data_IF_262795732137
#
_entry.id   IF_262795732137
#
_cell.length_a   1.000
_cell.length_b   1.000
_cell.length_c   1.000
_cell.angle_alpha   90.00
_cell.angle_beta   90.00
_cell.angle_gamma   90.00
#
_symmetry.space_group_name_H-M   'P 1'
#
loop_
_entity.id
_entity.type
_entity.pdbx_description
1 polymer ?
#
# COMPACT_ATOMS: atom_id res chain seq x y z
N UNK A 1 20.86 -12.55 -14.44
CA UNK A 1 19.38 -13.18 -13.86
C UNK A 1 19.56 -11.27 -12.93
N UNK A 2 18.12 -10.79 -13.12
CA UNK A 2 17.05 -9.69 -12.33
C UNK A 2 16.06 -10.27 -11.77
N UNK A 3 16.14 -9.23 -10.47
CA UNK A 3 14.80 -9.40 -9.96
C UNK A 3 13.83 -8.14 -9.95
N UNK A 4 12.89 -8.16 -10.82
CA UNK A 4 11.55 -7.17 -11.08
C UNK A 4 10.30 -7.65 -10.55
N UNK A 5 9.67 -6.56 -9.63
CA UNK A 5 8.78 -6.13 -9.21
C UNK A 5 7.77 -5.62 -9.85
N UNK A 6 6.77 -6.00 -10.20
CA UNK A 6 5.55 -5.39 -10.43
C UNK A 6 4.28 -5.08 -9.99
N UNK A 7 4.03 -3.82 -10.00
CA UNK A 7 2.67 -3.18 -8.98
C UNK A 7 1.64 -2.67 -9.86
N UNK A 8 0.43 -2.93 -10.61
CA UNK A 8 -0.73 -2.59 -10.78
C UNK A 8 -1.50 -1.21 -9.75
N UNK A 9 -0.88 -0.11 -10.42
CA UNK A 9 -0.85 1.36 -9.64
C UNK A 9 -2.09 2.75 -10.67
N UNK A 10 -2.17 3.80 -10.18
CA UNK A 10 -3.23 4.60 -11.21
C UNK A 10 -3.82 4.56 -10.18
N UNK A 11 -4.72 6.50 -10.78
CA UNK A 11 -5.68 6.98 -9.84
C UNK A 11 -6.70 6.04 -9.69
N UNK A 12 -7.52 5.09 -10.57
CA UNK A 12 -8.20 4.06 -10.14
C UNK A 12 -7.86 2.60 -9.33
N UNK A 13 -6.57 2.57 -9.32
CA UNK A 13 -6.23 1.32 -8.29
C UNK A 13 -5.08 1.76 -7.15
N UNK A 14 -4.89 3.07 -6.93
CA UNK A 14 -4.10 3.70 -5.94
C UNK A 14 -2.91 3.60 -5.98
N UNK A 15 -2.58 3.30 -4.51
CA UNK A 15 -0.56 2.37 -4.03
C UNK A 15 -0.66 1.42 -3.58
N UNK A 16 -1.82 0.78 -2.92
CA UNK A 16 -1.64 -0.02 -2.06
C UNK A 16 -0.50 -1.30 -2.71
N UNK A 17 -0.82 -2.12 -3.49
CA UNK A 17 0.35 -2.60 -4.48
C UNK A 17 1.77 -2.17 -4.09
N UNK A 18 2.16 -0.79 -4.86
CA UNK A 18 3.16 -0.33 -5.31
C UNK A 18 3.62 0.06 -3.52
N UNK A 19 3.06 -0.31 -2.64
CA UNK A 19 3.40 -0.39 -1.05
C UNK A 19 4.01 -1.42 -0.81
N UNK A 20 3.22 -1.99 -1.10
CA UNK A 20 3.83 -3.84 -0.90
C UNK A 20 4.79 -4.41 -1.42
N UNK A 21 4.81 -3.94 -2.95
CA UNK A 21 5.97 -4.37 -3.81
C UNK A 21 7.39 -3.64 -3.08
N UNK A 22 7.51 -2.28 -3.06
CA UNK A 22 8.52 -1.33 -2.22
C UNK A 22 9.09 -2.26 -0.89
N UNK A 23 8.24 -2.51 -0.38
CA UNK A 23 8.47 -3.56 1.03
C UNK A 23 9.32 -4.73 0.79
N UNK A 24 8.99 -5.13 -0.60
CA UNK A 24 9.66 -6.50 -1.16
C UNK A 24 10.92 -6.61 -1.35
N UNK A 25 11.16 -5.39 -2.41
CA UNK A 25 11.84 -4.75 -3.32
C UNK A 25 13.05 -4.39 -2.50
N UNK A 26 12.72 -3.34 -1.06
CA UNK A 26 13.67 -3.49 0.46
C UNK A 26 14.50 -4.38 0.70
N UNK A 27 13.42 -5.48 1.22
CA UNK A 27 13.76 -6.54 1.55
C UNK A 27 14.53 -7.13 1.01
N UNK A 28 14.96 -7.86 -0.44
CA UNK A 28 15.61 -7.80 -1.90
C UNK A 28 16.68 -6.92 -1.87
N UNK A 29 17.14 -5.75 -1.78
CA UNK A 29 17.83 -4.68 -1.71
C UNK A 29 19.66 -5.40 -2.24
N UNK A 30 19.90 -6.27 -1.59
CA UNK A 30 21.14 -6.61 -1.93
C UNK A 30 20.86 -7.16 -3.40
N UNK A 31 19.91 -7.92 -4.01
CA UNK A 31 20.16 -8.53 -5.49
C UNK A 31 19.85 -7.02 -6.71
N UNK A 32 19.34 -6.40 -6.07
CA UNK A 32 19.23 -4.46 -7.06
C UNK A 32 18.00 -4.48 -7.59
N UNK A 33 16.85 -4.88 -6.97
CA UNK A 33 15.70 -5.27 -7.91
C UNK A 33 14.98 -3.73 -8.28
N UNK A 34 14.40 -3.97 -9.14
CA UNK A 34 13.83 -3.05 -9.82
C UNK A 34 12.30 -2.85 -10.45
N UNK A 35 11.96 -2.18 -9.58
CA UNK A 35 9.99 -1.51 -9.61
C UNK A 35 9.82 -1.34 -10.85
N UNK A 36 8.55 -1.89 -11.32
CA UNK A 36 7.75 -1.84 -12.05
C UNK A 36 6.43 -1.16 -11.91
N UNK A 37 5.95 0.10 -12.36
CA UNK A 37 4.73 0.49 -12.12
C UNK A 37 3.70 0.70 -13.16
N UNK A 38 2.46 0.45 -13.24
CA UNK A 38 1.65 1.14 -13.98
C UNK A 38 1.50 2.24 -14.25
N UNK A 39 2.23 3.06 -13.24
CA UNK A 39 1.65 4.70 -13.68
C UNK A 39 2.98 5.69 -13.03
N UNK A 40 3.58 6.28 -13.55
CA UNK A 40 4.68 6.79 -13.38
C UNK A 40 4.48 8.11 -12.29
N UNK A 41 3.62 8.62 -11.55
CA UNK A 41 3.67 9.08 -10.79
C UNK A 41 3.77 7.61 -8.94
N UNK A 42 3.16 7.05 -9.44
CA UNK A 42 2.78 5.63 -8.02
C UNK A 42 4.97 5.34 -8.39
N UNK A 43 5.58 5.19 -9.33
CA UNK A 43 7.22 5.05 -9.01
C UNK A 43 7.84 5.96 -8.46
N UNK A 44 7.66 7.63 -8.90
CA UNK A 44 7.56 8.19 -8.28
C UNK A 44 7.74 8.55 -7.13
N UNK A 45 6.51 8.26 -6.20
CA UNK A 45 5.90 8.39 -5.16
C UNK A 45 7.15 7.09 -4.16
N UNK A 46 7.14 5.47 -4.63
CA UNK A 46 8.05 4.78 -4.16
C UNK A 46 9.01 5.37 -3.99
N UNK A 47 9.51 6.20 -4.93
CA UNK A 47 11.22 6.60 -4.98
C UNK A 47 11.53 7.66 -4.07
N UNK A 48 10.48 8.54 -3.44
CA UNK A 48 10.39 9.97 -2.76
C UNK A 48 10.22 9.22 -1.25
N UNK A 49 9.38 8.27 -1.10
CA UNK A 49 8.55 8.48 -0.01
C UNK A 49 8.85 6.81 1.03
N UNK A 50 8.93 5.52 -0.17
CA UNK A 50 9.80 4.02 0.36
C UNK A 50 10.76 3.74 -0.31
N UNK A 51 11.80 4.33 -0.48
CA UNK A 51 13.35 4.49 -0.79
C UNK A 51 13.51 3.31 -1.46
N UNK A 52 12.40 3.31 -2.53
CA UNK A 52 12.94 2.79 -3.62
C UNK A 52 14.03 3.19 -4.42
N UNK A 53 15.11 2.63 -5.37
CA UNK A 53 16.13 2.92 -5.73
C UNK A 53 15.68 3.20 -7.29
N UNK A 54 15.35 2.16 -7.94
CA UNK A 54 15.37 1.84 -9.44
C UNK A 54 13.80 1.84 -10.16
N UNK A 55 12.98 2.48 -10.84
CA UNK A 55 12.06 2.17 -11.14
C UNK A 55 11.93 2.41 -12.72
N UNK A 56 10.77 1.74 -13.30
CA UNK A 56 10.10 1.59 -14.47
C UNK A 56 9.23 1.73 -14.60
N UNK A 57 8.73 3.04 -15.83
CA UNK A 57 6.80 2.82 -15.94
C UNK A 57 6.34 1.75 -16.92
N UNK A 58 5.78 0.59 -16.63
CA UNK A 58 5.54 -0.34 -17.49
C UNK A 58 3.67 -0.28 -17.51
N UNK A 59 2.79 -0.24 -17.97
CA UNK A 59 1.74 0.19 -18.28
C UNK A 59 0.84 -0.89 -17.62
N UNK A 60 1.26 -2.58 -18.19
CA UNK A 60 0.68 -3.14 -18.50
C UNK A 60 1.22 -4.51 -17.77
N UNK A 61 1.46 -5.70 -16.86
CA UNK A 61 2.33 -6.72 -16.69
C UNK A 61 2.53 -7.08 -18.09
N UNK A 62 1.98 -7.52 -18.91
CA UNK A 62 2.11 -8.50 -20.48
C UNK A 62 3.58 -7.76 -20.82
N UNK A 63 3.57 -6.41 -20.98
CA UNK A 63 4.79 -5.69 -21.77
C UNK A 63 6.04 -5.70 -20.18
N UNK A 64 6.24 -6.08 -19.71
CA UNK A 64 7.16 -6.39 -18.61
C UNK A 64 8.56 -7.45 -19.58
N UNK A 65 7.82 -8.13 -20.68
CA UNK A 65 8.94 -9.09 -21.52
C UNK A 65 9.83 -8.06 -22.38
N UNK A 66 9.69 -6.78 -22.38
CA UNK A 66 9.95 -6.02 -22.81
C UNK A 66 11.57 -5.35 -22.04
N UNK A 67 11.48 -5.76 -21.23
CA UNK A 67 12.54 -5.24 -20.47
C UNK A 67 13.35 -6.09 -19.55
N UNK A 68 12.44 -7.22 -19.64
CA UNK A 68 12.85 -9.10 -18.90
C UNK A 68 13.72 -9.58 -19.84
N UNK A 69 14.43 -10.43 -19.38
CA UNK A 69 15.56 -11.78 -19.88
C UNK A 69 14.52 -12.77 -19.32
N UNK A 70 14.48 -13.83 -19.97
CA UNK A 70 14.43 -15.45 -20.06
C UNK A 70 15.54 -16.03 -18.61
N UNK A 71 14.26 -16.18 -17.31
CA UNK A 71 15.45 -16.67 -16.42
C UNK A 71 15.41 -15.51 -15.13
N UNK A 72 15.08 -14.48 -15.71
CA UNK A 72 14.53 -13.32 -14.36
C UNK A 72 13.64 -13.83 -13.68
N UNK A 73 13.73 -12.99 -12.36
CA UNK A 73 12.84 -13.68 -11.15
C UNK A 73 11.61 -12.09 -11.26
N UNK A 74 10.48 -12.53 -10.98
CA UNK A 74 9.31 -11.19 -11.05
C UNK A 74 8.16 -12.12 -9.91
N UNK A 75 8.26 -10.75 -9.04
CA UNK A 75 7.09 -10.88 -8.25
C UNK A 75 6.38 -9.56 -8.94
N UNK A 76 4.91 -10.28 -8.63
CA UNK A 76 4.03 -8.97 -9.32
C UNK A 76 2.24 -8.73 -8.23
N UNK A 77 1.77 -7.89 -7.82
CA UNK A 77 0.77 -7.40 -7.51
C UNK A 77 -0.03 -6.98 -8.30
N UNK A 78 -0.66 -7.72 -9.05
CA UNK A 78 -1.47 -7.09 -9.87
C UNK A 78 -3.04 -8.15 -10.10
N UNK A 79 -4.29 -7.79 -10.19
CA UNK A 79 -5.07 -8.66 -10.77
C UNK A 79 -5.42 -8.87 -12.29
N UNK A 80 -4.85 -8.42 -13.40
CA UNK A 80 -4.52 -8.69 -14.69
C UNK A 80 -4.07 -9.86 -14.88
N UNK A 81 -3.28 -9.87 -14.24
CA UNK A 81 -2.91 -11.80 -15.03
C UNK A 81 -4.10 -12.86 -14.78
N UNK A 82 -4.35 -13.06 -15.53
CA UNK A 82 -5.24 -14.32 -15.73
C UNK A 82 -4.37 -15.81 -15.88
N UNK A 83 -4.98 -16.89 -15.54
CA UNK A 83 -4.31 -18.11 -15.84
C UNK A 83 -3.37 -18.63 -16.71
N UNK A 84 -3.57 -18.22 -17.92
CA UNK A 84 -3.17 -18.67 -18.98
C UNK A 84 -1.76 -17.19 -18.95
N UNK A 85 -1.94 -16.15 -18.87
CA UNK A 85 -0.73 -15.21 -18.58
C UNK A 85 0.19 -15.77 -17.44
N UNK A 86 -0.31 -16.02 -16.32
CA UNK A 86 0.32 -16.72 -15.27
C UNK A 86 1.20 -17.99 -15.58
N UNK A 87 0.63 -18.70 -16.46
CA UNK A 87 1.52 -20.09 -17.36
C UNK A 87 2.31 -19.66 -18.17
N UNK A 88 2.13 -18.44 -18.80
CA UNK A 88 3.57 -18.28 -19.97
C UNK A 88 4.59 -17.67 -18.79
N UNK A 89 3.93 -16.65 -17.72
CA UNK A 89 4.99 -16.13 -17.41
C UNK A 89 5.89 -17.36 -16.19
N UNK A 90 5.37 -18.32 -15.97
CA UNK A 90 6.11 -19.42 -15.10
C UNK A 90 7.29 -19.96 -15.86
N UNK A 91 6.73 -20.22 -17.23
CA UNK A 91 7.97 -20.18 -18.59
C UNK A 91 8.68 -19.72 -18.73
N UNK A 92 8.42 -18.31 -18.65
CA UNK A 92 9.46 -17.14 -19.17
C UNK A 92 10.40 -16.87 -17.97
N UNK A 93 10.25 -16.59 -16.38
CA UNK A 93 10.92 -16.40 -15.32
C UNK A 93 11.44 -17.97 -15.03
N UNK A 94 12.22 -17.33 -13.58
CA UNK A 94 13.08 -18.75 -13.22
C UNK A 94 12.51 -18.69 -11.62
N UNK A 95 11.64 -17.49 -11.60
CA UNK A 95 10.56 -18.13 -10.56
C UNK A 95 9.97 -16.92 -10.56
N UNK A 96 8.39 -17.06 -10.26
CA UNK A 96 7.17 -16.07 -10.63
C UNK A 96 6.70 -16.22 -9.11
N UNK A 97 6.56 -14.87 -8.60
CA UNK A 97 5.55 -14.61 -7.28
C UNK A 97 4.58 -13.80 -7.55
N UNK A 98 3.34 -14.18 -6.72
CA UNK A 98 2.06 -12.97 -6.83
C UNK A 98 1.98 -12.59 -5.51
N UNK A 99 1.98 -11.87 -5.30
CA UNK A 99 1.23 -11.08 -3.71
C UNK A 99 0.15 -11.34 -3.59
N UNK A 100 -0.49 -11.51 -2.67
CA UNK A 100 -2.05 -12.20 -2.57
C UNK A 100 -1.98 -14.00 -2.02
N UNK A 101 -1.45 -14.56 -3.21
CA UNK A 101 -1.38 -15.96 -3.60
C UNK A 101 -0.32 -16.45 -2.99
N UNK A 102 1.06 -16.35 -3.43
CA UNK A 102 2.59 -16.77 -3.15
C UNK A 102 2.83 -16.27 -1.99
N UNK A 103 3.07 -14.70 -1.53
CA UNK A 103 2.94 -13.87 -0.69
C UNK A 103 1.67 -13.59 -0.15
N UNK A 104 1.70 -13.82 1.63
CA UNK A 104 0.51 -13.06 2.07
C UNK A 104 0.00 -11.38 1.72
N UNK A 105 -0.43 -11.06 2.22
CA UNK A 105 -0.90 -9.00 1.60
C UNK A 105 -0.49 -8.52 2.80
N UNK A 106 -0.33 -8.69 3.95
CA UNK A 106 0.19 -8.53 5.00
C UNK A 106 1.86 -8.19 5.12
N UNK A 107 1.84 -7.01 3.98
CA UNK A 107 3.50 -6.74 3.81
C UNK A 107 3.30 -5.11 4.27
N UNK A 108 4.09 -4.96 5.23
CA UNK A 108 4.52 -3.79 5.63
C UNK A 108 6.51 -3.28 6.01
N UNK A 109 6.79 -2.20 5.69
CA UNK A 109 8.35 -2.09 6.01
C UNK A 109 8.35 -1.52 7.34
N UNK A 110 8.79 -2.52 8.25
CA UNK A 110 8.60 -1.95 9.72
C UNK A 110 10.12 -0.88 10.08
N UNK A 111 10.99 -1.35 9.24
CA UNK A 111 12.14 -0.11 9.12
C UNK A 111 11.83 1.33 8.64
N UNK A 112 10.34 1.67 7.96
CA UNK A 112 9.75 2.73 7.61
C UNK A 112 8.59 2.95 8.65
N UNK A 113 7.40 1.82 8.54
CA UNK A 113 6.85 2.22 9.68
C UNK A 113 6.93 2.01 11.14
N UNK A 114 7.93 3.03 11.70
CA UNK A 114 8.18 2.60 13.18
C UNK A 114 7.23 3.08 14.60
N UNK A 115 7.21 2.61 15.98
CA UNK A 115 6.92 3.05 16.54
C UNK A 115 7.00 4.49 17.21
N UNK A 116 6.17 5.66 16.80
CA UNK A 116 6.15 7.01 17.42
C UNK A 116 6.25 6.91 19.42
N UNK A 117 6.94 6.98 20.42
CA UNK A 117 6.53 7.28 21.56
C UNK A 117 5.73 8.08 21.93
N UNK A 118 5.42 9.15 21.47
CA UNK A 118 4.64 10.31 21.38
C UNK A 118 3.99 10.70 20.30
N UNK A 119 2.74 10.39 19.64
CA UNK A 119 2.16 10.42 18.16
C UNK A 119 1.60 11.96 18.26
N UNK A 120 2.18 12.94 17.53
CA UNK A 120 1.78 14.54 17.51
C UNK A 120 0.60 14.57 16.73
N UNK A 121 -0.25 13.47 15.98
CA UNK A 121 -1.22 13.81 15.35
C UNK A 121 -2.65 12.94 16.52
N UNK A 122 -3.19 13.27 16.86
CA UNK A 122 -4.15 12.87 17.40
C UNK A 122 -5.70 11.77 16.45
N UNK A 123 -5.86 12.60 15.64
CA UNK A 123 -7.15 11.84 14.64
C UNK A 123 -6.46 12.53 13.21
N UNK A 124 -6.52 11.25 12.30
CA UNK A 124 -6.33 11.30 11.21
C UNK A 124 -7.52 10.81 10.30
N UNK A 125 -7.79 11.62 8.85
CA UNK A 125 -8.42 10.63 8.36
C UNK A 125 -7.47 10.57 6.77
N UNK A 126 -7.37 9.52 6.31
CA UNK A 126 -6.86 8.76 5.12
C UNK A 126 -8.35 8.29 3.97
N UNK A 127 -8.50 8.68 3.16
CA UNK A 127 -9.44 8.30 2.37
C UNK A 127 -9.09 7.11 1.28
N UNK A 128 -7.85 6.80 0.80
CA UNK A 128 -7.27 6.37 0.03
C UNK A 128 -6.50 7.35 -1.01
N UNK A 129 -5.71 6.29 -1.94
CA UNK A 129 -4.85 7.28 -2.84
C UNK A 129 -5.83 7.69 -4.24
N UNK A 130 -6.93 6.71 -4.24
CA UNK A 130 -7.45 6.26 -5.57
C UNK A 130 -8.73 7.39 -5.54
N UNK A 131 -8.76 8.58 -5.08
CA UNK A 131 -10.07 9.15 -4.84
C UNK A 131 -10.33 10.19 -6.13
N UNK A 132 -10.21 9.18 -7.21
CA UNK A 132 -10.72 9.55 -9.20
C UNK A 132 -11.73 10.18 -8.78
N UNK A 133 -13.18 9.66 -8.30
CA UNK A 133 -14.32 10.69 -8.43
C UNK A 133 -14.54 11.16 -7.70
N UNK A 134 -13.96 11.83 -6.53
CA UNK A 134 -13.92 13.19 -5.42
C UNK A 134 -15.14 12.97 -5.05
N UNK A 135 -14.92 11.46 -4.28
CA UNK A 135 -16.20 10.83 -3.20
C UNK A 135 -15.50 12.03 -2.30
N UNK A 136 -14.84 11.89 -1.46
CA UNK A 136 -14.70 12.58 -0.44
C UNK A 136 -15.12 13.92 -0.65
N UNK A 137 -15.10 15.07 -1.36
CA UNK A 137 -15.18 16.07 -1.64
C UNK A 137 -16.54 16.15 -1.40
N UNK A 138 -17.24 15.06 -2.84
CA UNK A 138 -18.89 14.94 -2.23
C UNK A 138 -19.31 14.56 -0.65
N UNK A 139 -19.03 14.08 0.05
CA UNK A 139 -19.22 14.07 1.43
C UNK A 139 -19.38 14.71 2.10
N UNK A 140 -17.99 15.79 2.04
CA UNK A 140 -17.55 16.75 2.86
C UNK A 140 -18.12 17.91 2.58
N UNK A 141 -19.20 18.47 1.67
CA UNK A 141 -19.76 19.83 1.22
C UNK A 141 -20.71 20.76 2.06
N UNK A 142 -21.40 20.23 3.25
CA UNK A 142 -21.80 20.23 4.47
C UNK A 142 -21.32 20.61 5.62
N UNK A 143 -20.28 19.92 5.76
CA UNK A 143 -19.49 19.55 7.14
C UNK A 143 -18.24 20.46 7.31
N UNK A 144 -18.12 20.28 8.85
CA UNK A 144 -16.74 20.68 9.25
C UNK A 144 -16.15 20.23 10.50
N UNK A 145 -14.90 19.22 9.93
CA UNK A 145 -14.73 18.33 10.93
C UNK A 145 -13.37 18.66 11.95
N UNK A 146 -13.33 18.14 12.90
CA UNK A 146 -11.94 18.06 14.23
C UNK A 146 -11.22 17.02 13.76
N UNK A 147 -10.70 16.76 12.55
CA UNK A 147 -9.94 15.92 12.15
C UNK A 147 -9.03 16.20 11.23
N UNK A 148 -7.72 15.69 10.95
CA UNK A 148 -6.79 15.95 10.29
C UNK A 148 -6.90 15.36 8.82
N UNK A 149 -6.83 15.68 7.77
CA UNK A 149 -6.74 14.85 6.39
C UNK A 149 -5.37 15.00 5.42
N UNK A 150 -4.95 13.56 5.66
CA UNK A 150 -4.17 13.18 5.18
C UNK A 150 -4.45 13.00 3.48
N UNK A 151 -4.08 14.13 2.44
CA UNK A 151 -4.44 13.59 0.97
C UNK A 151 -4.15 12.51 0.53
N UNK A 152 -5.02 12.15 -0.89
CA UNK A 152 -4.27 10.80 -1.66
C UNK A 152 -3.57 11.38 -2.54
N UNK A 153 -2.66 10.23 -2.81
CA UNK A 153 -1.60 10.57 -4.26
C UNK A 153 -1.97 11.19 -5.53
N UNK A 154 -3.23 10.90 -5.68
CA UNK A 154 -4.20 11.02 -7.03
C UNK A 154 -5.35 11.77 -6.71
N UNK A 155 -5.54 12.53 -6.01
CA UNK A 155 -6.56 13.64 -5.48
C UNK A 155 -6.28 14.59 -6.65
N UNK A 156 -7.84 15.59 -6.92
CA UNK A 156 -7.14 16.55 -8.14
C UNK A 156 -6.62 17.43 -7.45
N UNK A 157 -5.70 18.22 -8.72
CA UNK A 157 -4.82 19.25 -8.26
C UNK A 157 -5.87 20.43 -7.92
N UNK A 158 -5.93 21.26 -6.77
CA UNK A 158 -6.87 22.60 -6.15
C UNK A 158 -8.24 21.76 -5.59
N UNK A 159 -8.14 20.59 -5.38
CA UNK A 159 -9.05 20.22 -3.85
C UNK A 159 -8.37 20.66 -2.69
N UNK A 160 -6.92 20.43 -2.30
CA UNK A 160 -6.55 21.00 -1.21
C UNK A 160 -7.10 22.36 -0.48
N UNK A 161 -7.47 23.29 -1.21
CA UNK A 161 -8.12 24.57 -1.00
C UNK A 161 -9.25 24.49 -0.37
N UNK A 162 -10.24 23.23 -1.10
CA UNK A 162 -11.56 23.24 -0.49
C UNK A 162 -11.26 22.73 0.71
N UNK A 163 -10.66 21.57 0.56
CA UNK A 163 -10.46 20.75 1.85
C UNK A 163 -10.33 21.36 3.24
N UNK A 164 -9.58 22.75 3.06
CA UNK A 164 -9.05 23.38 4.25
C UNK A 164 -9.60 24.20 4.77
N UNK A 165 -11.26 24.20 4.42
CA UNK A 165 -12.59 24.88 4.73
C UNK A 165 -13.41 23.66 5.83
N UNK A 166 -13.28 22.30 5.42
CA UNK A 166 -13.79 21.26 6.02
C UNK A 166 -12.74 20.40 6.80
N UNK A 167 -11.56 20.71 7.40
CA UNK A 167 -11.01 19.86 8.51
C UNK A 167 -9.81 20.66 8.88
N UNK A 168 -9.73 20.37 9.85
CA UNK A 168 -8.51 21.42 11.10
C UNK A 168 -7.21 21.25 10.54
N UNK A 169 -6.81 20.21 9.35
CA UNK A 169 -5.68 20.68 8.64
C UNK A 169 -6.20 19.64 7.60
N UNK A 170 -4.88 20.16 6.92
CA UNK A 170 -4.92 19.32 5.11
C UNK A 170 -3.41 18.94 5.23
N UNK A 171 -3.09 17.45 5.33
CA UNK A 171 -1.59 17.49 4.88
C UNK A 171 -1.34 17.02 3.54
N UNK A 172 -0.31 17.10 2.72
CA UNK A 172 0.47 16.90 1.80
C UNK A 172 0.53 15.28 1.76
N UNK A 173 0.38 14.49 0.50
CA UNK A 173 0.56 13.28 0.10
C UNK A 173 2.21 13.06 0.09
N UNK A 174 3.06 13.96 -0.11
CA UNK A 174 4.06 13.73 0.61
C UNK A 174 4.75 13.73 1.76
N UNK A 175 3.80 13.94 3.14
CA UNK A 175 4.20 14.23 4.19
C UNK A 175 3.20 12.38 4.45
N UNK A 176 3.07 11.10 3.49
CA UNK A 176 2.11 10.29 4.34
C UNK A 176 2.98 9.60 5.08
N UNK A 177 4.22 8.86 5.10
CA UNK A 177 4.74 8.25 5.93
C UNK A 177 4.96 8.66 7.17
N UNK A 178 5.26 9.77 7.42
CA UNK A 178 5.74 10.76 8.98
C UNK A 178 4.38 11.18 9.20
N UNK A 179 3.18 11.04 8.70
CA UNK A 179 1.90 11.18 8.99
C UNK A 179 1.20 10.14 9.53
N UNK A 180 1.14 8.74 9.02
CA UNK A 180 1.01 7.17 9.65
C UNK A 180 1.77 6.92 10.90
N UNK A 181 3.03 7.32 10.94
CA UNK A 181 3.68 7.02 12.29
C UNK A 181 3.29 8.04 13.61
N UNK A 182 2.82 9.67 13.10
CA UNK A 182 2.49 10.54 14.14
C UNK A 182 0.98 10.52 14.06
N UNK A 183 0.10 9.47 13.61
CA UNK A 183 -1.35 9.53 13.51
C UNK A 183 -1.95 8.47 14.65
N UNK A 184 -2.09 9.00 15.86
CA UNK A 184 -2.62 8.21 17.16
C UNK A 184 -3.60 7.09 16.66
N UNK A 185 -4.75 8.10 16.25
CA UNK A 185 -6.01 7.27 15.73
C UNK A 185 -6.44 7.38 14.46
N UNK A 186 -6.07 6.28 13.55
CA UNK A 186 -6.26 6.94 12.07
C UNK A 186 -7.83 5.85 11.29
N UNK A 187 -8.26 7.04 11.06
CA UNK A 187 -9.81 6.77 10.10
C UNK A 187 -9.37 6.44 8.65
N UNK A 188 -9.26 5.10 8.00
CA UNK A 188 -9.26 4.70 6.69
C UNK A 188 -9.75 4.36 5.89
N UNK A 189 -9.97 4.36 4.70
CA UNK A 189 -10.59 3.27 3.75
C UNK A 189 -9.52 2.54 3.07
N UNK A 190 -8.16 2.39 3.59
CA UNK A 190 -7.22 1.57 2.88
C UNK A 190 -7.13 0.84 4.22
N UNK A 191 -6.99 -0.61 3.29
CA UNK A 191 -6.60 -1.77 4.39
C UNK A 191 -4.89 -1.82 4.06
N UNK A 192 -4.30 -1.72 3.48
CA UNK A 192 -2.64 -1.66 3.64
C UNK A 192 -2.25 -0.24 4.12
N UNK A 193 -2.89 0.54 4.46
CA UNK A 193 -2.40 2.36 5.52
C UNK A 193 -3.12 1.22 7.21
N UNK A 194 -4.02 0.79 6.99
CA UNK A 194 -4.21 0.27 8.30
C UNK A 194 -3.26 -0.71 9.10
N UNK A 195 -2.65 -1.84 8.18
CA UNK A 195 -1.46 -2.27 8.45
C UNK A 195 -0.80 -1.53 8.79
N UNK A 196 -0.09 -0.46 7.80
CA UNK A 196 0.96 0.18 8.58
C UNK A 196 0.87 0.91 9.67
N UNK A 197 -0.55 1.68 10.25
CA UNK A 197 -0.59 2.09 11.08
C UNK A 197 -0.52 1.31 12.32
N UNK A 198 -0.92 -0.05 12.52
CA UNK A 198 -0.54 -1.01 13.44
C UNK A 198 0.95 -1.44 13.47
N UNK A 199 1.52 -1.51 12.69
CA UNK A 199 3.16 -1.62 12.60
C UNK A 199 3.48 -0.63 13.39
N UNK A 200 3.03 0.60 13.13
CA UNK A 200 3.87 2.11 14.28
C UNK A 200 3.18 1.89 15.27
N UNK A 201 2.42 0.92 15.80
CA UNK A 201 1.76 0.20 17.17
C UNK A 201 0.28 1.85 17.55
N UNK A 202 -0.21 2.15 16.54
CA UNK A 202 -0.98 3.39 16.00
C UNK A 202 -2.72 2.45 16.22
N UNK A 203 -3.60 3.08 16.09
CA UNK A 203 -5.04 2.83 16.25
C UNK A 203 -6.03 3.16 15.05
N UNK A 204 -5.61 1.76 13.90
CA UNK A 204 -6.51 2.28 12.64
C UNK A 204 -8.05 2.17 12.89
N UNK A 205 -9.13 2.94 12.67
CA UNK A 205 -10.34 2.08 12.22
C UNK A 205 -10.72 2.38 10.40
N UNK A 206 -11.23 1.01 10.32
CA UNK A 206 -11.43 0.97 8.59
C UNK A 206 -13.07 1.58 8.52
N UNK A 207 -12.68 2.08 7.27
CA UNK A 207 -14.25 2.42 6.39
C UNK A 207 -14.36 1.63 5.35
N UNK A 208 -15.61 1.17 4.78
CA UNK A 208 -15.68 1.14 3.55
C UNK A 208 -16.27 1.83 2.49
N UNK A 209 -15.50 2.06 1.84
CA UNK A 209 -16.18 2.87 0.32
C UNK A 209 -16.72 1.85 -0.74
N UNK A 210 -18.11 2.27 -1.32
CA UNK A 210 -18.64 1.58 -1.82
C UNK A 210 -18.34 1.39 -3.53
N UNK A 211 -16.53 1.55 -3.94
CA UNK A 211 -15.72 1.64 -5.26
C UNK A 211 -15.04 0.95 -4.75
N UNK A 212 -14.42 0.20 -3.65
CA UNK A 212 -13.82 -0.76 -3.26
C UNK A 212 -13.78 -1.99 -2.78
N UNK A 213 -12.84 -2.80 -3.24
CA UNK A 213 -13.11 -4.29 -2.66
C UNK A 213 -12.11 -4.56 -1.48
N UNK A 214 -12.68 -5.21 -0.42
CA UNK A 214 -11.80 -5.71 0.73
C UNK A 214 -11.77 -6.89 1.12
N UNK A 215 -10.58 -7.39 1.84
CA UNK A 215 -10.16 -8.57 2.14
C UNK A 215 -10.84 -9.26 3.64
N UNK A 216 -12.18 -9.57 3.72
CA UNK A 216 -12.63 -9.50 4.78
C UNK A 216 -12.48 -10.17 6.00
N UNK A 217 -11.45 -11.58 5.30
CA UNK A 217 -10.63 -12.64 5.80
C UNK A 217 -9.93 -11.63 6.75
N UNK A 218 -8.85 -10.97 5.93
CA UNK A 218 -7.72 -10.10 6.77
C UNK A 218 -8.39 -9.03 8.12
N UNK A 219 -9.26 -8.28 7.89
CA UNK A 219 -10.36 -7.55 8.75
C UNK A 219 -10.55 -8.39 9.93
N UNK A 220 -11.31 -9.70 10.00
CA UNK A 220 -11.93 -10.47 10.64
C UNK A 220 -10.56 -11.44 11.27
N UNK A 221 -9.37 -11.53 10.61
CA UNK A 221 -7.87 -12.52 11.30
C UNK A 221 -7.66 -11.39 12.44
N UNK A 222 -7.97 -9.87 12.09
CA UNK A 222 -6.70 -9.22 13.07
C UNK A 222 -7.95 -7.99 13.98
N UNK A 223 -9.17 -8.63 14.11
CA UNK A 223 -10.13 -7.98 14.39
C UNK A 223 -10.32 -6.10 14.63
N UNK A 224 -9.84 -5.52 12.79
CA UNK A 224 -10.23 -4.10 12.68
C UNK A 224 -11.04 -3.86 13.12
N UNK A 225 -11.28 -2.59 13.51
CA UNK A 225 -12.52 -2.20 13.44
C UNK A 225 -13.18 -1.66 12.19
N UNK A 226 -14.56 -1.94 11.90
CA UNK A 226 -15.05 -1.25 10.90
C UNK A 226 -16.37 -0.30 11.01
N UNK A 227 -16.17 0.81 10.57
CA UNK A 227 -17.34 1.44 11.23
C UNK A 227 -18.39 1.78 9.68
N UNK A 228 -19.72 1.79 9.69
CA UNK A 228 -21.13 1.92 8.87
C UNK A 228 -21.01 3.10 8.79
N UNK A 229 -21.33 4.04 7.53
CA UNK A 229 -21.99 5.31 7.60
C UNK A 229 -22.73 5.38 6.58
N UNK A 230 -23.67 7.28 6.61
CA UNK A 230 -24.51 7.26 5.78
C UNK A 230 -23.52 8.53 5.08
N UNK A 231 -23.04 9.52 5.86
CA UNK A 231 -22.55 10.81 5.61
C UNK A 231 -21.90 10.95 6.10
N UNK A 232 -20.38 11.95 6.08
CA UNK A 232 -19.54 12.08 6.99
C UNK A 232 -19.61 12.61 8.35
N UNK A 233 -20.50 13.15 8.60
CA UNK A 233 -20.79 13.58 9.85
C UNK A 233 -20.93 12.04 11.39
N UNK A 234 -21.98 11.25 10.70
CA UNK A 234 -22.20 10.02 11.04
C UNK A 234 -21.36 9.29 11.19
N UNK A 235 -19.86 9.22 10.10
CA UNK A 235 -18.77 8.76 10.11
C UNK A 235 -17.85 9.06 11.21
N UNK A 236 -17.60 10.29 11.04
CA UNK A 236 -16.12 11.22 11.92
C UNK A 236 -17.61 10.72 13.89
N UNK A 237 -18.80 10.96 13.69
CA UNK A 237 -19.38 10.71 15.00
C UNK A 237 -18.98 9.44 15.81
N UNK A 238 -19.38 8.41 15.05
CA UNK A 238 -19.03 6.90 15.47
C UNK A 238 -17.78 6.67 14.96
N UNK A 239 -16.32 7.11 14.51
CA UNK A 239 -15.20 6.85 14.54
C UNK A 239 -14.72 7.50 16.13
N UNK A 240 -15.25 8.56 16.65
CA UNK A 240 -15.25 9.42 17.82
C UNK A 240 -15.63 8.75 19.27
N UNK A 241 -16.45 7.87 19.03
CA UNK A 241 -17.18 6.87 19.76
C UNK A 241 -16.42 5.59 19.99
N UNK A 242 -15.86 5.39 18.66
CA UNK A 242 -15.00 4.06 18.96
C UNK A 242 -13.88 4.55 18.92
N UNK A 243 -12.90 5.52 19.12
CA UNK A 243 -11.99 5.42 20.13
C UNK A 243 -11.77 6.05 21.48
N UNK A 244 -12.99 6.04 22.09
CA UNK A 244 -13.35 6.08 23.29
C UNK A 244 -12.85 4.58 23.94
N UNK A 245 -13.58 3.59 22.93
CA UNK A 245 -13.19 2.20 23.68
C UNK A 245 -12.66 1.15 22.88
N UNK A 246 -11.54 2.08 22.40
CA UNK A 246 -10.96 0.95 21.40
C UNK A 246 -10.66 -0.84 21.62
N UNK A 247 -11.38 -1.07 20.07
CA UNK A 247 -11.62 -2.53 20.47
C UNK A 247 -9.91 -3.43 20.24
N UNK A 248 -9.58 -4.26 21.17
CA UNK A 248 -8.53 -5.11 21.30
C UNK A 248 -8.29 -5.34 19.55
N UNK A 249 -7.50 -5.42 19.14
CA UNK A 249 -7.04 -5.90 17.94
C UNK A 249 -5.82 -7.40 18.11
N UNK A 250 -6.32 -8.05 17.31
CA UNK A 250 -5.86 -9.42 17.53
C UNK A 250 -4.44 -9.57 17.16
N UNK A 251 -2.97 -10.20 17.56
CA UNK A 251 -2.18 -10.50 17.50
C UNK A 251 -1.57 -10.37 15.99
N UNK A 252 -1.30 -9.06 15.67
CA UNK A 252 -0.97 -8.70 14.12
C UNK A 252 0.48 -9.63 13.91
N UNK A 253 0.32 -9.49 12.69
CA UNK A 253 1.99 -10.26 12.32
C UNK A 253 1.71 -9.89 11.06
N UNK A 254 3.02 -9.66 10.76
CA UNK A 254 3.32 -8.76 9.72
C UNK A 254 4.09 -10.65 8.63
N UNK A 255 3.64 -10.49 7.35
CA UNK A 255 4.34 -11.91 6.57
C UNK A 255 5.56 -11.88 6.66
N UNK A 256 6.49 -12.87 6.70
CA UNK A 256 7.62 -13.03 6.58
C UNK A 256 7.79 -13.08 5.53
N UNK A 257 9.14 -12.69 4.92
CA UNK A 257 9.56 -12.78 3.79
C UNK A 257 11.23 -13.59 3.27
N UNK A 258 11.30 -14.00 4.53
CA UNK A 258 12.62 -14.83 4.74
C UNK A 258 12.55 -16.21 3.45
N UNK A 259 11.73 -16.47 3.58
CA UNK A 259 11.52 -17.98 2.57
C UNK A 259 11.77 -17.78 1.40
N UNK A 260 11.06 -16.35 0.80
CA UNK A 260 11.16 -15.68 -0.40
C UNK A 260 12.74 -15.37 -0.54
N UNK A 261 13.65 -14.31 0.30
CA UNK A 261 14.53 -13.94 -0.27
C UNK A 261 15.68 -14.95 0.02
N UNK A 262 15.87 -16.35 0.92
CA UNK A 262 16.50 -17.11 0.30
C UNK A 262 16.46 -18.17 -1.00
N UNK A 263 14.75 -18.05 -0.98
CA UNK A 263 14.80 -19.20 -2.58
C UNK A 263 15.20 -18.43 -3.58
N UNK A 264 15.45 -17.07 -4.00
CA UNK A 264 16.15 -16.62 -4.21
C UNK A 264 17.36 -15.89 -5.07
N UNK A 265 17.47 -16.17 -3.15
CA UNK A 265 19.30 -16.18 -3.53
C UNK A 265 20.13 -17.22 -3.39
N UNK A 266 19.27 -18.27 -3.46
CA UNK A 266 19.46 -20.15 -4.11
C UNK A 266 19.76 -19.95 -5.48
N UNK A 267 18.48 -19.43 -5.82
CA UNK A 267 18.52 -19.38 -7.73
C UNK A 267 19.21 -18.15 -7.98
N UNK A 268 19.88 -16.93 -7.70
CA UNK A 268 20.60 -16.06 -8.46
C UNK A 268 22.47 -16.74 -8.30
N UNK A 269 22.39 -17.32 -7.18
CA UNK A 269 23.75 -18.10 -6.65
C UNK A 269 23.80 -19.16 -7.84
N UNK A 270 22.92 -20.07 -8.02
CA UNK A 270 23.29 -21.14 -8.99
C UNK A 270 23.67 -20.80 -10.32
N UNK A 271 22.59 -19.91 -11.08
CA UNK A 271 22.72 -19.04 -11.88
C UNK A 271 24.07 -18.63 -11.85
N UNK A 272 24.59 -17.65 -11.10
CA UNK A 272 26.27 -17.11 -11.18
C UNK A 272 27.00 -18.15 -11.51
N UNK A 273 26.88 -19.48 -10.39
CA UNK A 273 28.04 -20.51 -11.19
C UNK A 273 27.92 -21.28 -11.98
N UNK A 274 26.59 -21.31 -13.22
CA UNK A 274 26.79 -22.12 -14.20
C UNK A 274 27.13 -20.57 -15.39
N UNK A 275 27.12 -19.68 -14.93
CA UNK A 275 27.48 -18.85 -16.36
C UNK A 275 28.99 -18.42 -15.94
N UNK A 276 29.06 -18.99 -15.06
CA UNK A 276 30.96 -18.44 -14.93
C UNK A 276 31.82 -20.00 -15.05
N UNK A 277 31.53 -21.11 -15.59
CA UNK A 277 31.96 -22.21 -15.87
C UNK A 277 31.56 -22.53 -17.20
#
# INVERSE_FOLDING_TARGET
MKVYLYSKSGHTFGLEATKRCATVMNALKEFEPILCTSDFRAGAFAKENLEVKKYVNIDVLRNLTNIMQRKDILIFDSKEANEDMKSEMKQFCSLLYEIGTDIKEVIVDTTLYTKVTNPTIEKTLFFGDDDYYNLLLDLVKDSNNDISLLMGHYFFLGNEKIFKNHFSEVIDEEDYVSTIQNSKYLLTASLQTAFESLACGNYPVLFKRIDKEYNEELISKYNIPVIEYTNINELISNFENLIKDYPTINNFEITPLDNVILEIKQKVELFNKLTQS
#
